data_IF_786683589326
#
_entry.id   IF_786683589326
#
_cell.length_a   1.000
_cell.length_b   1.000
_cell.length_c   1.000
_cell.angle_alpha   90.00
_cell.angle_beta   90.00
_cell.angle_gamma   90.00
#
_symmetry.space_group_name_H-M   'P 1'
#
loop_
_entity.id
_entity.type
_entity.pdbx_description
1 polymer ?
#
# COMPACT_ATOMS: atom_id res chain seq x y z
N UNK A 1 -3.43 8.27 86.11
CA UNK A 1 -4.29 8.23 84.77
C UNK A 1 -3.97 9.43 83.93
N UNK A 2 -4.37 10.76 84.23
CA UNK A 2 -4.32 11.57 83.44
C UNK A 2 -3.09 11.96 82.35
N UNK A 3 -1.41 12.19 83.06
CA UNK A 3 -0.20 11.95 82.37
C UNK A 3 -0.36 10.80 80.98
N UNK A 4 -0.68 9.64 81.29
CA UNK A 4 -0.76 8.66 80.50
C UNK A 4 -1.74 9.23 78.98
N UNK A 5 -2.82 9.37 79.65
CA UNK A 5 -4.10 9.58 78.66
C UNK A 5 -3.30 11.09 77.11
N UNK A 6 -2.40 12.10 78.53
CA UNK A 6 -1.59 12.82 77.63
C UNK A 6 -0.90 12.55 76.62
N UNK A 7 0.25 11.65 76.98
CA UNK A 7 1.01 11.31 76.29
C UNK A 7 0.52 10.20 75.10
N UNK A 8 -0.18 9.52 75.48
CA UNK A 8 -1.50 9.08 74.06
C UNK A 8 -2.16 9.93 73.00
N UNK A 9 -2.17 11.22 73.95
CA UNK A 9 -3.24 11.89 72.86
C UNK A 9 -1.93 12.85 71.88
N UNK A 10 -0.91 12.85 72.83
CA UNK A 10 0.43 13.92 71.73
C UNK A 10 0.91 13.09 70.76
N UNK A 11 1.41 11.64 71.14
CA UNK A 11 1.80 10.77 69.98
C UNK A 11 1.05 10.55 68.73
N UNK A 12 -0.60 10.53 69.29
CA UNK A 12 -1.59 10.27 68.50
C UNK A 12 -1.48 11.30 67.28
N UNK A 13 -1.74 12.77 67.93
CA UNK A 13 -1.26 14.26 66.64
C UNK A 13 -0.30 14.07 66.06
N UNK A 14 0.69 13.96 67.12
CA UNK A 14 2.13 14.25 65.98
C UNK A 14 1.76 12.96 65.11
N UNK A 15 1.63 11.57 65.10
CA UNK A 15 1.25 11.12 64.39
C UNK A 15 0.36 11.30 62.98
N UNK A 16 -1.15 11.91 63.21
CA UNK A 16 -1.74 12.92 61.88
C UNK A 16 -1.07 13.92 61.67
N UNK A 17 -0.49 14.68 62.40
CA UNK A 17 0.78 15.66 61.63
C UNK A 17 1.83 15.62 60.61
N UNK A 18 2.57 14.04 61.14
CA UNK A 18 3.44 13.58 60.17
C UNK A 18 2.81 12.96 58.84
N UNK A 19 1.52 12.30 59.26
CA UNK A 19 0.78 11.78 58.18
C UNK A 19 0.23 13.31 57.06
N UNK A 20 -0.03 14.18 57.55
CA UNK A 20 -0.64 15.35 57.00
C UNK A 20 0.14 16.25 56.06
N UNK A 21 1.73 16.05 56.73
CA UNK A 21 2.81 16.52 55.98
C UNK A 21 3.23 15.72 54.72
N UNK A 22 3.13 14.54 55.12
CA UNK A 22 3.45 13.29 53.99
C UNK A 22 2.47 13.73 52.72
N UNK A 23 0.97 13.66 52.97
CA UNK A 23 0.16 14.23 52.05
C UNK A 23 0.14 15.50 51.30
N UNK A 24 0.50 16.83 52.16
CA UNK A 24 1.20 17.84 51.57
C UNK A 24 2.35 17.92 50.72
N UNK A 25 3.31 16.99 50.77
CA UNK A 25 4.86 16.74 49.90
C UNK A 25 3.92 16.00 48.69
N UNK A 26 2.96 14.97 48.87
CA UNK A 26 2.14 14.05 48.05
C UNK A 26 1.37 15.15 46.95
N UNK A 27 0.66 15.84 47.29
CA UNK A 27 -0.73 16.41 46.77
C UNK A 27 0.13 17.74 46.25
N UNK A 28 1.00 18.75 47.10
CA UNK A 28 1.33 20.05 46.80
C UNK A 28 2.15 20.28 46.22
N UNK A 29 3.47 19.42 46.75
CA UNK A 29 5.10 19.94 46.46
C UNK A 29 5.31 18.86 45.33
N UNK A 30 4.92 17.72 45.30
CA UNK A 30 5.44 16.65 44.28
C UNK A 30 4.20 16.75 43.11
N UNK A 31 2.61 17.30 43.38
CA UNK A 31 1.91 17.48 42.44
C UNK A 31 2.13 17.40 40.57
N UNK A 32 3.02 18.24 40.58
CA UNK A 32 3.21 18.24 39.11
C UNK A 32 4.12 16.90 38.59
N UNK A 33 4.75 16.16 39.38
CA UNK A 33 5.72 15.31 38.80
C UNK A 33 4.98 13.83 39.54
N UNK A 34 4.00 13.97 39.99
CA UNK A 34 2.68 12.71 40.29
C UNK A 34 1.77 12.93 38.96
N UNK A 35 0.94 14.21 38.98
CA UNK A 35 -0.07 14.39 38.15
C UNK A 35 1.00 13.38 36.46
N UNK A 36 1.67 14.78 35.98
CA UNK A 36 2.63 14.50 34.94
C UNK A 36 2.77 12.31 34.64
N UNK A 37 3.29 11.87 35.02
CA UNK A 37 3.51 10.58 35.42
C UNK A 37 2.19 9.46 35.13
N UNK A 38 0.73 10.69 36.20
CA UNK A 38 -0.49 9.50 35.56
C UNK A 38 -0.72 10.38 34.51
N UNK A 39 -0.81 11.58 33.62
CA UNK A 39 -0.79 11.79 32.74
C UNK A 39 -0.02 10.87 31.33
N UNK A 40 0.62 10.57 31.72
CA UNK A 40 2.03 9.60 30.32
C UNK A 40 0.95 8.11 30.60
N UNK A 41 1.02 7.73 32.00
CA UNK A 41 0.26 6.31 31.98
C UNK A 41 -1.39 6.18 31.23
N UNK A 42 -1.88 7.17 31.56
CA UNK A 42 -3.33 7.76 31.06
C UNK A 42 -3.33 8.09 29.55
N UNK A 43 -2.21 8.76 29.21
CA UNK A 43 -2.24 8.82 27.70
C UNK A 43 -1.72 7.80 27.03
N UNK A 44 -2.13 6.75 26.49
CA UNK A 44 -1.45 5.85 25.09
C UNK A 44 -1.41 6.47 24.10
N UNK A 45 -0.09 6.59 23.57
CA UNK A 45 -0.25 6.84 22.12
C UNK A 45 -0.75 5.72 21.34
N UNK A 46 -1.82 5.60 20.31
CA UNK A 46 -1.69 4.31 19.37
C UNK A 46 -1.42 4.59 18.06
N UNK A 47 -0.53 4.31 17.20
CA UNK A 47 -0.10 4.45 15.66
C UNK A 47 -1.40 3.96 15.29
N UNK A 48 -1.76 4.96 14.24
CA UNK A 48 -2.91 4.88 13.20
C UNK A 48 -2.35 5.00 11.89
N UNK A 49 -2.61 4.18 11.02
CA UNK A 49 -1.58 4.14 9.61
C UNK A 49 -2.42 5.40 8.96
N UNK A 50 -1.60 6.52 9.05
CA UNK A 50 -1.72 7.57 8.34
C UNK A 50 -2.23 7.36 7.22
N UNK A 51 -2.95 8.29 6.70
CA UNK A 51 -3.96 8.57 4.72
C UNK A 51 -2.80 8.26 3.95
N UNK A 52 -2.58 7.49 3.21
CA UNK A 52 -1.43 7.85 1.71
C UNK A 52 -1.92 8.67 1.14
N UNK A 53 -1.36 9.13 0.22
CA UNK A 53 -1.97 10.09 -0.63
C UNK A 53 -2.31 9.18 -1.61
N UNK A 54 -3.07 10.10 -2.77
CA UNK A 54 -4.04 9.54 -3.76
C UNK A 54 -3.02 9.79 -5.00
N UNK A 55 -3.50 8.68 -6.08
CA UNK A 55 -2.77 8.71 -7.43
C UNK A 55 -3.58 9.17 -8.50
N UNK A 56 -3.47 10.21 -9.02
CA UNK A 56 -4.10 10.52 -10.12
C UNK A 56 -3.52 10.43 -11.28
N UNK A 57 -4.67 10.45 -12.55
CA UNK A 57 -3.91 10.48 -14.01
C UNK A 57 -3.48 12.19 -14.39
N UNK A 58 -3.64 12.11 -15.84
CA UNK A 58 -2.89 13.67 -15.87
C UNK A 58 -4.22 14.68 -15.93
N UNK A 59 -5.45 13.96 -16.21
CA UNK A 59 -6.80 14.54 -15.89
C UNK A 59 -7.41 14.65 -14.37
N UNK A 60 -7.02 14.22 -13.73
CA UNK A 60 -7.14 13.84 -12.25
C UNK A 60 -8.73 12.95 -11.81
N UNK A 61 -8.10 12.02 -12.66
CA UNK A 61 -8.98 11.04 -12.49
C UNK A 61 -8.56 9.66 -11.64
N UNK A 62 -8.87 9.12 -10.86
CA UNK A 62 -8.59 8.52 -9.63
C UNK A 62 -8.20 7.01 -10.07
N UNK A 63 -6.83 6.75 -10.01
CA UNK A 63 -5.91 5.65 -9.73
C UNK A 63 -5.91 5.05 -9.01
N UNK A 64 -5.54 5.45 -7.85
CA UNK A 64 -5.25 4.52 -6.51
C UNK A 64 -5.47 5.59 -5.26
N UNK A 65 -7.05 5.08 -4.32
CA UNK A 65 -7.45 6.00 -3.40
C UNK A 65 -7.28 5.07 -2.29
N UNK A 66 -7.90 5.58 -0.86
CA UNK A 66 -8.17 5.07 0.16
C UNK A 66 -9.58 4.73 1.04
N UNK A 67 -9.90 3.51 0.98
CA UNK A 67 -11.38 3.54 1.58
C UNK A 67 -11.37 3.34 3.28
N UNK A 68 -12.01 4.00 3.43
CA UNK A 68 -12.18 3.78 5.12
C UNK A 68 -12.67 2.53 5.74
N UNK A 69 -12.19 1.68 5.80
CA UNK A 69 -12.47 0.01 6.57
C UNK A 69 -12.41 -0.22 7.86
N UNK A 70 -12.74 -1.50 8.38
CA UNK A 70 -12.47 -1.45 9.95
C UNK A 70 -11.87 -2.69 10.21
N UNK A 71 -10.66 -2.80 10.77
CA UNK A 71 -10.16 -3.93 11.17
C UNK A 71 -10.65 -5.03 12.51
N UNK A 72 -10.76 -6.27 12.23
CA UNK A 72 -11.76 -6.93 13.86
C UNK A 72 -10.13 -7.22 14.27
N UNK A 73 -10.57 -6.98 15.53
CA UNK A 73 -9.26 -8.04 17.18
C UNK A 73 -10.80 -8.42 18.09
N UNK A 74 -10.05 -9.10 19.23
CA UNK A 74 -10.50 -9.98 19.26
C UNK A 74 -9.87 -9.63 20.50
N UNK A 75 -10.29 -9.60 22.01
CA UNK A 75 -9.81 -9.48 23.38
C UNK A 75 -10.15 -11.04 23.72
N UNK A 76 -9.36 -11.94 24.00
CA UNK A 76 -9.58 -13.23 24.77
C UNK A 76 -10.05 -13.23 25.70
N UNK A 77 -9.32 -12.48 26.85
CA UNK A 77 -9.59 -12.00 27.99
C UNK A 77 -10.94 -11.79 28.42
N UNK A 78 -11.46 -10.87 27.39
CA UNK A 78 -13.08 -10.43 27.27
C UNK A 78 -14.22 -11.43 26.86
N UNK A 79 -13.96 -12.91 25.85
CA UNK A 79 -14.39 -13.42 25.69
C UNK A 79 -15.43 -14.12 26.38
N UNK A 80 -16.39 -14.19 26.26
CA UNK A 80 -17.40 -15.35 27.26
C UNK A 80 -17.77 -16.70 26.25
N UNK A 81 -17.96 -17.04 25.40
CA UNK A 81 -18.45 -18.35 24.59
C UNK A 81 -17.55 -18.16 22.84
N UNK A 82 -16.36 -18.58 23.34
CA UNK A 82 -15.32 -18.71 22.16
C UNK A 82 -15.52 -19.36 21.01
N UNK A 83 -16.39 -20.85 21.30
CA UNK A 83 -16.90 -21.46 20.67
C UNK A 83 -17.92 -21.13 19.25
N UNK A 84 -19.06 -20.80 20.15
CA UNK A 84 -20.11 -20.39 19.38
C UNK A 84 -19.53 -19.19 18.49
N UNK A 85 -18.85 -18.13 19.33
CA UNK A 85 -18.44 -17.00 18.40
C UNK A 85 -17.81 -17.42 17.29
N UNK A 86 -17.00 -18.41 16.85
CA UNK A 86 -16.31 -18.40 16.14
C UNK A 86 -16.81 -19.15 15.11
N UNK A 87 -17.51 -20.26 15.07
CA UNK A 87 -18.59 -20.84 14.32
C UNK A 87 -19.72 -19.54 13.74
N UNK A 88 -20.23 -18.56 14.26
CA UNK A 88 -21.39 -17.30 13.91
C UNK A 88 -20.14 -16.21 13.03
N UNK A 89 -19.06 -16.28 13.40
CA UNK A 89 -18.21 -15.55 12.60
C UNK A 89 -17.62 -15.78 11.29
N UNK A 90 -17.34 -17.75 11.37
CA UNK A 90 -16.43 -18.65 10.31
C UNK A 90 -17.74 -17.82 9.08
N UNK A 91 -19.27 -18.23 9.12
CA UNK A 91 -20.03 -18.19 8.57
C UNK A 91 -20.33 -16.65 7.76
N UNK A 92 -20.21 -15.72 8.68
CA UNK A 92 -19.44 -14.08 7.80
C UNK A 92 -18.60 -13.66 6.95
N UNK A 93 -17.59 -14.45 7.44
CA UNK A 93 -16.37 -14.12 6.95
C UNK A 93 -15.61 -15.07 5.87
N UNK A 94 -16.23 -16.07 5.94
CA UNK A 94 -15.83 -17.50 5.06
C UNK A 94 -14.40 -18.15 5.31
N UNK A 95 -14.28 -18.38 6.79
CA UNK A 95 -12.80 -18.79 7.25
C UNK A 95 -13.10 -19.87 8.58
N UNK A 96 -11.77 -20.50 8.06
CA UNK A 96 -12.20 -21.81 9.19
C UNK A 96 -12.36 -21.34 10.98
N UNK A 97 -13.65 -21.80 11.25
CA UNK A 97 -13.84 -21.53 12.79
C UNK A 97 -13.05 -22.34 13.66
N UNK A 98 -12.08 -23.54 13.37
CA UNK A 98 -10.76 -23.55 14.13
C UNK A 98 -10.09 -22.72 14.14
N UNK A 99 -9.88 -22.27 13.13
CA UNK A 99 -8.48 -21.08 13.28
C UNK A 99 -9.19 -20.17 13.98
N UNK A 100 -10.28 -19.72 14.03
CA UNK A 100 -10.95 -18.62 14.34
C UNK A 100 -11.05 -18.74 16.41
N UNK A 101 -11.18 -19.78 16.53
CA UNK A 101 -11.33 -20.51 17.80
C UNK A 101 -9.84 -20.66 18.67
N UNK A 102 -8.83 -20.76 17.43
CA UNK A 102 -7.50 -20.59 18.29
C UNK A 102 -7.04 -19.08 18.37
N UNK A 103 -7.22 -18.61 17.80
CA UNK A 103 -7.56 -17.42 17.77
C UNK A 103 -8.20 -17.08 19.10
N UNK A 104 -9.28 -16.82 19.25
CA UNK A 104 -9.95 -16.43 20.51
C UNK A 104 -9.56 -17.40 21.80
N UNK A 105 -9.18 -17.98 22.02
CA UNK A 105 -8.92 -18.90 22.88
C UNK A 105 -6.89 -18.56 23.57
N UNK A 106 -6.55 -17.86 22.60
CA UNK A 106 -4.58 -17.23 22.69
C UNK A 106 -5.11 -16.62 23.85
N UNK A 107 -3.75 -16.44 24.34
CA UNK A 107 -3.47 -15.09 25.95
C UNK A 107 -3.38 -14.06 25.38
N UNK A 108 -3.49 -13.38 25.60
CA UNK A 108 -3.54 -11.77 25.80
C UNK A 108 -4.69 -11.10 25.58
N UNK A 109 -4.53 -9.56 25.41
CA UNK A 109 -6.00 -8.81 25.05
C UNK A 109 -6.36 -8.27 23.81
N UNK A 110 -5.71 -8.78 22.88
CA UNK A 110 -5.45 -8.26 21.75
C UNK A 110 -5.11 -9.45 20.87
N UNK A 111 -5.86 -9.99 19.53
CA UNK A 111 -5.45 -10.75 18.67
C UNK A 111 -6.16 -10.36 17.42
N UNK A 112 -5.61 -9.73 15.95
CA UNK A 112 -6.23 -9.86 14.93
C UNK A 112 -6.91 -10.80 14.70
N UNK A 113 -8.42 -10.58 14.49
CA UNK A 113 -9.22 -11.54 13.89
C UNK A 113 -9.20 -11.75 11.76
N UNK A 114 -9.27 -10.36 11.07
CA UNK A 114 -9.75 -10.13 10.36
C UNK A 114 -9.49 -8.59 10.02
N UNK A 115 -8.61 -8.31 8.89
CA UNK A 115 -7.51 -7.05 8.62
C UNK A 115 -8.46 -6.47 7.48
N UNK A 116 -9.16 -5.16 7.38
CA UNK A 116 -9.81 -4.90 6.31
C UNK A 116 -10.76 -5.07 5.96
N UNK A 117 -12.06 -4.98 6.65
CA UNK A 117 -13.03 -5.82 6.40
C UNK A 117 -13.96 -4.72 5.37
N UNK A 118 -14.49 -5.22 4.45
CA UNK A 118 -15.83 -4.41 3.91
C UNK A 118 -16.76 -4.15 4.74
N UNK A 119 -17.26 -3.02 4.56
CA UNK A 119 -18.18 -2.22 5.53
C UNK A 119 -19.53 -2.83 5.87
N UNK A 120 -19.86 -3.74 4.80
CA UNK A 120 -21.17 -4.63 4.96
C UNK A 120 -20.76 -5.87 5.83
N UNK A 121 -19.51 -6.55 5.70
CA UNK A 121 -19.11 -7.36 6.95
C UNK A 121 -18.82 -7.15 7.91
N UNK A 122 -18.74 -5.88 7.79
CA UNK A 122 -17.91 -5.18 9.98
C UNK A 122 -19.25 -4.82 10.37
N UNK A 123 -20.40 -4.30 9.28
CA UNK A 123 -22.18 -3.89 10.37
C UNK A 123 -22.40 -5.58 10.65
N UNK A 124 -22.21 -6.32 9.38
CA UNK A 124 -22.98 -7.76 9.88
C UNK A 124 -22.85 -7.78 11.52
N UNK A 125 -21.32 -8.18 11.51
CA UNK A 125 -20.71 -8.47 12.71
C UNK A 125 -20.98 -7.32 13.90
N UNK A 126 -21.10 -6.14 13.76
CA UNK A 126 -21.62 -5.06 14.94
C UNK A 126 -22.66 -5.67 15.39
N UNK A 127 -23.54 -6.03 14.71
CA UNK A 127 -25.05 -6.72 15.12
C UNK A 127 -25.44 -7.75 15.61
N UNK A 128 -24.29 -8.54 15.74
CA UNK A 128 -24.30 -9.61 16.74
C UNK A 128 -23.62 -9.27 18.11
N UNK A 129 -23.04 -8.34 18.37
CA UNK A 129 -23.02 -8.14 19.47
C UNK A 129 -22.16 -9.27 20.71
N UNK A 130 -20.99 -10.26 19.43
CA UNK A 130 -20.09 -10.79 20.40
C UNK A 130 -19.20 -10.11 21.20
N UNK A 131 -19.31 -10.23 22.45
CA UNK A 131 -18.74 -9.64 24.07
C UNK A 131 -16.85 -10.22 23.57
N UNK A 132 -15.96 -9.25 23.32
CA UNK A 132 -14.92 -9.41 23.06
C UNK A 132 -14.39 -9.30 22.32
N UNK A 133 -14.97 -9.02 21.07
CA UNK A 133 -14.75 -8.28 19.87
C UNK A 133 -14.80 -6.76 19.98
N UNK A 134 -13.80 -6.36 19.07
CA UNK A 134 -13.97 -5.06 19.06
C UNK A 134 -13.44 -4.60 17.36
N UNK A 135 -13.74 -3.69 16.93
CA UNK A 135 -13.33 -2.55 16.02
C UNK A 135 -12.34 -1.36 16.04
N UNK A 136 -11.52 -1.42 14.83
CA UNK A 136 -10.04 -0.58 15.11
C UNK A 136 -10.44 0.18 13.24
N UNK A 137 -10.53 1.41 13.27
CA UNK A 137 -10.44 2.00 12.42
C UNK A 137 -9.18 1.93 11.38
N UNK A 138 -9.13 1.46 10.17
CA UNK A 138 -8.28 1.28 9.48
C UNK A 138 -8.28 1.69 8.00
N UNK A 139 -7.55 1.84 7.17
CA UNK A 139 -7.64 2.33 5.86
C UNK A 139 -7.11 1.27 4.33
N UNK A 140 -7.88 0.88 3.24
CA UNK A 140 -7.62 0.06 2.49
C UNK A 140 -6.94 0.64 1.51
N UNK A 141 -5.98 0.09 0.67
CA UNK A 141 -5.22 0.82 -0.38
C UNK A 141 -5.98 0.00 -1.35
N UNK A 142 -7.25 0.97 -2.76
CA UNK A 142 -8.19 0.61 -3.31
C UNK A 142 -8.16 1.48 -4.90
N UNK A 143 -8.27 0.53 -6.08
CA UNK A 143 -7.50 0.62 -7.53
C UNK A 143 -8.28 0.79 -8.27
N UNK A 144 -9.83 1.77 -8.36
CA UNK A 144 -10.84 1.97 -8.69
C UNK A 144 -11.08 1.16 -10.62
N UNK A 145 -9.72 1.58 -11.09
CA UNK A 145 -9.48 0.87 -12.29
C UNK A 145 -9.38 -0.67 -12.70
N UNK A 146 -8.96 -1.50 -11.55
CA UNK A 146 -8.62 -2.87 -11.36
C UNK A 146 -7.48 -3.00 -12.36
N UNK A 147 -7.13 -3.63 -13.14
CA UNK A 147 -6.33 -4.16 -14.06
C UNK A 147 -5.36 -2.72 -14.80
N UNK A 148 -6.39 -1.88 -15.00
CA UNK A 148 -6.15 -0.86 -15.94
C UNK A 148 -4.42 -0.36 -15.03
N UNK A 149 -3.16 0.06 -16.15
CA UNK A 149 -1.95 0.85 -15.66
C UNK A 149 -1.57 0.32 -14.44
N UNK A 150 -1.87 -1.18 -14.12
CA UNK A 150 -1.44 -2.45 -12.75
C UNK A 150 0.17 -2.32 -12.69
N UNK A 151 1.08 -2.12 -13.78
CA UNK A 151 2.14 -2.63 -13.56
C UNK A 151 2.81 -0.84 -13.55
N UNK A 152 2.17 0.12 -13.82
CA UNK A 152 2.78 1.40 -13.78
C UNK A 152 2.59 2.17 -12.09
N UNK A 153 1.00 1.85 -11.80
CA UNK A 153 1.02 2.36 -10.46
C UNK A 153 1.63 1.17 -9.48
N UNK A 154 1.79 -0.47 -9.66
CA UNK A 154 1.77 -1.18 -9.19
C UNK A 154 0.90 -1.35 -7.57
N UNK A 155 1.43 -1.92 -6.53
CA UNK A 155 0.54 -3.01 -5.30
C UNK A 155 0.86 -2.26 -4.14
N UNK A 156 0.44 -2.44 -2.76
CA UNK A 156 1.05 -2.46 -1.87
C UNK A 156 0.72 -3.34 -0.79
N UNK A 157 1.25 -3.45 0.12
CA UNK A 157 0.59 -5.20 0.95
C UNK A 157 -0.26 -4.59 1.94
N UNK A 158 -0.95 -5.85 2.98
CA UNK A 158 -1.97 -5.34 3.69
C UNK A 158 -2.02 -4.95 4.69
N UNK A 159 -0.37 -3.78 4.95
CA UNK A 159 0.02 -2.95 5.71
C UNK A 159 0.30 -1.68 5.55
N UNK A 160 0.04 -1.36 4.25
CA UNK A 160 -0.04 -0.82 3.43
C UNK A 160 1.60 0.06 3.09
N UNK A 161 2.49 -1.69 3.01
CA UNK A 161 3.83 -1.26 2.12
C UNK A 161 3.92 -1.61 1.02
N UNK A 162 4.73 0.02 0.48
CA UNK A 162 4.50 -0.16 -1.17
C UNK A 162 5.47 -1.21 -1.64
N UNK A 163 5.19 -2.10 -2.59
CA UNK A 163 5.50 -3.26 -2.88
C UNK A 163 6.47 -3.03 -4.45
N UNK A 164 5.39 -2.40 -5.67
CA UNK A 164 5.58 -2.08 -6.88
C UNK A 164 5.73 -0.80 -7.63
N UNK A 165 6.21 -0.87 -8.28
CA UNK A 165 5.14 1.04 -9.41
C UNK A 165 6.05 1.82 -8.92
N UNK A 166 4.86 3.02 -9.17
CA UNK A 166 4.89 4.36 -8.54
C UNK A 166 4.70 4.55 -6.90
N UNK A 167 3.53 3.34 -6.16
CA UNK A 167 3.57 2.91 -4.92
C UNK A 167 4.62 3.06 -4.41
N UNK A 168 5.75 2.08 -5.08
CA UNK A 168 7.40 2.11 -4.30
C UNK A 168 8.14 2.83 -4.79
N UNK A 169 8.12 3.81 -5.73
CA UNK A 169 8.93 4.77 -6.60
C UNK A 169 8.63 5.80 -5.48
N UNK A 170 7.31 6.66 -5.37
CA UNK A 170 6.83 7.45 -4.80
C UNK A 170 6.68 7.28 -3.21
N UNK A 171 6.82 6.21 -2.89
CA UNK A 171 6.57 6.06 -1.28
C UNK A 171 6.72 6.65 -0.23
N UNK A 172 7.90 7.40 -0.40
CA UNK A 172 8.39 8.81 0.59
C UNK A 172 7.14 9.89 0.36
N UNK A 173 6.73 10.11 -0.86
CA UNK A 173 5.78 11.03 -0.56
C UNK A 173 4.65 10.46 -0.50
N UNK A 174 4.08 9.67 -0.80
CA UNK A 174 2.93 9.01 -0.55
C UNK A 174 2.18 8.94 0.71
N UNK A 175 3.63 8.46 1.84
CA UNK A 175 3.27 8.20 2.98
C UNK A 175 3.87 9.16 3.91
N UNK A 176 2.74 9.78 4.98
CA UNK A 176 3.41 10.53 5.94
C UNK A 176 3.71 9.63 7.11
N UNK A 177 4.55 9.93 7.99
CA UNK A 177 4.81 9.36 8.99
C UNK A 177 3.78 9.68 9.99
N UNK A 178 3.20 8.84 10.61
CA UNK A 178 1.67 7.78 11.16
C UNK A 178 1.08 9.18 12.21
N UNK A 179 -0.07 9.25 11.84
CA UNK A 179 -0.78 10.19 13.09
C UNK A 179 -0.99 9.09 14.44
N UNK A 180 -0.84 10.24 15.43
CA UNK A 180 -1.11 9.63 16.75
C UNK A 180 -2.14 9.76 17.35
N UNK A 181 -3.07 8.87 17.44
CA UNK A 181 -4.40 9.40 18.07
C UNK A 181 -3.71 9.09 19.95
N UNK A 182 -4.44 10.28 20.47
CA UNK A 182 -4.06 10.03 22.30
C UNK A 182 -5.58 9.31 22.66
N UNK A 183 -5.08 8.11 23.09
CA UNK A 183 -6.58 7.79 23.72
C UNK A 183 -6.18 7.74 25.57
N UNK A 184 -7.35 7.98 25.79
CA UNK A 184 -7.08 8.02 27.14
C UNK A 184 -7.63 6.84 27.70
N UNK A 185 -6.74 5.90 28.27
CA UNK A 185 -6.91 4.89 29.03
C UNK A 185 -7.38 5.04 31.10
N UNK A 186 -8.30 3.91 31.49
CA UNK A 186 -8.25 3.89 32.60
C UNK A 186 -7.50 2.99 33.68
N UNK A 187 -7.60 2.62 34.97
CA UNK A 187 -6.20 2.00 35.42
C UNK A 187 -6.90 0.37 35.42
N UNK A 188 -7.62 0.38 34.85
CA UNK A 188 -8.05 -1.25 34.09
C UNK A 188 -7.91 -1.31 32.60
N UNK A 189 -7.40 -0.23 31.91
CA UNK A 189 -6.97 -0.66 30.64
C UNK A 189 -8.32 -0.27 29.92
N UNK A 190 -9.28 0.10 29.74
CA UNK A 190 -10.87 0.54 29.13
C UNK A 190 -10.12 2.11 28.71
N UNK A 191 -10.75 2.24 27.36
CA UNK A 191 -10.66 3.92 26.58
C UNK A 191 -11.48 4.38 27.48
N UNK A 192 -11.49 5.55 27.70
CA UNK A 192 -12.43 6.57 28.13
C UNK A 192 -12.45 7.87 27.44
N UNK A 193 -11.90 8.10 26.22
CA UNK A 193 -12.39 9.02 24.98
C UNK A 193 -12.23 8.40 23.80
N UNK A 194 -12.86 8.64 22.62
CA UNK A 194 -12.29 8.80 21.46
C UNK A 194 -10.74 9.87 21.33
N UNK A 195 -9.98 9.36 20.70
CA UNK A 195 -9.03 10.42 21.02
C UNK A 195 -9.13 11.65 19.50
N UNK A 196 -8.19 12.34 19.46
CA UNK A 196 -8.23 13.60 18.94
C UNK A 196 -7.86 13.23 17.71
N UNK A 197 -7.91 13.21 16.43
CA UNK A 197 -7.26 12.58 15.16
C UNK A 197 -6.71 13.76 14.71
N UNK A 198 -4.80 13.55 14.77
CA UNK A 198 -3.93 14.35 13.97
C UNK A 198 -3.95 13.78 12.72
N UNK A 199 -4.78 14.13 12.05
CA UNK A 199 -4.75 13.57 10.50
C UNK A 199 -3.83 14.12 9.67
N UNK A 200 -2.91 13.06 9.51
CA UNK A 200 -2.00 12.90 8.75
C UNK A 200 -1.88 12.53 7.48
N UNK A 201 -1.77 13.15 6.12
CA UNK A 201 -2.37 12.80 4.91
C UNK A 201 -0.61 12.67 4.31
N UNK A 202 -0.70 11.97 3.21
CA UNK A 202 0.14 12.03 2.64
C UNK A 202 -0.02 12.84 0.97
N UNK A 203 1.40 13.29 0.60
CA UNK A 203 1.08 13.92 -0.70
C UNK A 203 0.18 13.57 -2.42
N UNK A 204 -0.27 13.81 -2.83
CA UNK A 204 -0.83 13.45 -3.78
C UNK A 204 0.39 13.36 -4.84
N UNK A 205 0.41 12.30 -5.61
CA UNK A 205 0.78 12.39 -7.10
C UNK A 205 0.30 12.23 -8.70
N UNK A 206 0.39 13.11 -9.23
CA UNK A 206 -0.58 13.06 -10.47
C UNK A 206 0.83 12.32 -11.44
N UNK A 207 0.17 11.47 -12.44
CA UNK A 207 1.05 11.18 -13.25
C UNK A 207 0.64 11.72 -14.86
N UNK A 208 1.89 11.24 -15.84
CA UNK A 208 1.60 12.01 -16.94
C UNK A 208 0.45 10.79 -18.02
N UNK A 209 0.58 9.77 -17.68
CA UNK A 209 -0.73 8.51 -17.88
C UNK A 209 -2.23 9.54 -18.16
N UNK A 210 -2.47 8.82 -19.17
CA UNK A 210 -3.93 9.35 -19.88
C UNK A 210 -4.86 7.99 -19.67
N UNK A 211 -5.62 7.85 -18.68
CA UNK A 211 -6.61 6.89 -18.29
C UNK A 211 -7.11 6.42 -19.95
N UNK A 212 -7.56 7.18 -20.51
CA UNK A 212 -7.97 6.87 -22.10
C UNK A 212 -7.13 6.59 -22.75
N UNK A 213 -6.13 6.69 -23.12
CA UNK A 213 -5.08 6.39 -24.03
C UNK A 213 -4.46 4.94 -23.51
N UNK A 214 -4.29 5.34 -22.09
CA UNK A 214 -4.08 3.43 -21.43
C UNK A 214 -4.95 2.44 -21.64
N UNK A 215 -6.05 2.65 -21.67
CA UNK A 215 -7.03 2.36 -22.05
C UNK A 215 -7.37 1.38 -23.47
N UNK A 216 -7.23 2.39 -24.16
CA UNK A 216 -7.30 1.96 -25.89
C UNK A 216 -6.21 0.85 -25.94
N UNK A 217 -4.89 1.46 -25.50
CA UNK A 217 -3.35 0.86 -25.97
C UNK A 217 -3.41 -0.37 -24.97
N UNK A 218 -3.86 -1.08 -24.11
CA UNK A 218 -4.04 -2.36 -23.38
C UNK A 218 -5.31 -2.77 -23.72
N UNK A 219 -6.57 -2.50 -24.50
CA UNK A 219 -7.36 -3.10 -25.31
C UNK A 219 -6.71 -3.65 -26.70
N UNK A 220 -6.18 -3.27 -27.00
CA UNK A 220 -5.10 -3.35 -28.44
C UNK A 220 -4.07 -4.48 -28.04
N UNK A 221 -3.49 -4.57 -27.07
CA UNK A 221 -2.90 -5.26 -26.46
C UNK A 221 -3.57 -6.82 -26.30
N UNK A 222 -4.41 -6.43 -25.44
CA UNK A 222 -5.13 -7.90 -25.21
C UNK A 222 -6.23 -8.41 -27.01
N UNK A 223 -6.29 -7.61 -27.90
CA UNK A 223 -6.35 -8.13 -28.80
C UNK A 223 -5.58 -8.66 -29.54
N UNK A 224 -4.34 -8.05 -29.67
CA UNK A 224 -2.91 -8.97 -30.33
C UNK A 224 -2.71 -9.83 -29.52
N UNK A 225 -2.72 -10.25 -28.29
CA UNK A 225 -2.48 -11.07 -27.36
C UNK A 225 -3.32 -12.43 -27.69
N UNK A 226 -4.74 -11.97 -28.08
CA UNK A 226 -5.82 -13.24 -28.76
C UNK A 226 -5.68 -13.33 -30.17
N UNK A 227 -5.13 -12.19 -30.82
CA UNK A 227 -5.48 -12.41 -32.06
C UNK A 227 -3.80 -13.93 -32.76
N UNK A 228 -2.46 -13.34 -31.78
CA UNK A 228 -1.68 -14.03 -32.31
C UNK A 228 -0.87 -15.14 -31.75
N UNK A 229 -1.75 -15.11 -30.04
CA UNK A 229 -1.46 -16.15 -28.97
C UNK A 229 -0.10 -16.31 -28.55
N UNK A 230 0.16 -14.84 -28.21
CA UNK A 230 1.98 -14.35 -27.92
C UNK A 230 1.73 -14.62 -26.57
N UNK A 231 2.77 -15.08 -25.96
CA UNK A 231 3.45 -15.37 -24.30
C UNK A 231 3.01 -14.04 -23.51
N UNK A 232 3.42 -12.98 -24.33
CA UNK A 232 3.41 -11.55 -23.55
C UNK A 232 3.86 -10.45 -24.33
N UNK A 233 3.11 -9.39 -24.17
CA UNK A 233 3.54 -8.26 -25.09
C UNK A 233 3.10 -6.76 -24.09
N UNK A 234 4.32 -5.66 -25.29
CA UNK A 234 4.23 -4.64 -24.12
C UNK A 234 3.79 -3.41 -25.37
N UNK A 235 3.66 -2.56 -24.85
CA UNK A 235 3.06 -0.98 -25.39
C UNK A 235 3.65 0.15 -24.54
N UNK A 236 4.13 1.22 -24.89
CA UNK A 236 4.49 2.73 -24.29
C UNK A 236 4.30 3.76 -25.39
N UNK A 237 3.40 4.19 -24.81
CA UNK A 237 3.16 5.38 -25.71
C UNK A 237 3.66 7.26 -25.35
N UNK A 238 4.71 7.48 -25.68
CA UNK A 238 5.08 8.62 -25.59
C UNK A 238 4.45 10.07 -26.34
N UNK A 239 4.44 11.54 -26.10
CA UNK A 239 4.85 12.84 -26.27
C UNK A 239 6.04 12.73 -26.46
N UNK A 240 6.35 12.84 -27.90
CA UNK A 240 8.04 13.22 -28.13
C UNK A 240 8.38 14.49 -27.87
N UNK A 241 7.32 15.54 -27.86
CA UNK A 241 8.11 17.03 -27.32
C UNK A 241 8.90 17.13 -26.00
N UNK A 242 7.78 15.89 -25.16
CA UNK A 242 7.51 16.74 -24.06
C UNK A 242 8.29 15.40 -23.16
N UNK A 243 8.65 14.39 -23.23
CA UNK A 243 8.66 12.82 -23.10
C UNK A 243 7.92 12.46 -22.28
N UNK A 244 6.53 12.72 -21.80
CA UNK A 244 5.39 12.68 -21.21
C UNK A 244 5.04 10.98 -21.82
N UNK A 245 4.95 10.14 -20.97
CA UNK A 245 4.40 8.76 -21.17
C UNK A 245 2.81 8.67 -20.65
N UNK A 246 2.24 8.74 -22.08
CA UNK A 246 0.25 8.61 -21.85
C UNK A 246 0.12 7.47 -22.04
N UNK A 247 0.33 6.29 -22.45
CA UNK A 247 0.24 5.42 -22.02
C UNK A 247 1.29 4.26 -21.97
N UNK A 248 1.35 3.42 -20.86
CA UNK A 248 1.99 1.99 -20.91
C UNK A 248 2.02 0.74 -19.95
N UNK A 249 2.03 -0.39 -21.04
CA UNK A 249 0.91 -1.08 -20.74
C UNK A 249 1.68 -2.58 -20.78
N UNK A 250 1.79 -3.09 -20.12
CA UNK A 250 2.26 -4.71 -20.18
C UNK A 250 1.09 -6.11 -19.88
N UNK A 251 1.49 -7.43 -21.26
CA UNK A 251 0.67 -8.41 -21.25
C UNK A 251 1.28 -9.68 -20.72
N UNK A 252 1.20 -10.53 -19.74
CA UNK A 252 -0.03 -10.63 -18.95
C UNK A 252 0.12 -9.33 -17.56
N UNK A 253 -1.01 -8.77 -17.70
CA UNK A 253 -1.52 -7.90 -16.24
C UNK A 253 -2.02 -8.86 -14.92
N UNK A 254 -2.20 -7.59 -14.16
CA UNK A 254 -2.77 -8.46 -12.65
C UNK A 254 -3.55 -7.18 -12.37
N UNK A 255 -4.82 -7.57 -11.25
CA UNK A 255 -5.43 -6.42 -10.56
C UNK A 255 -4.16 -6.01 -9.47
N UNK A 256 -4.22 -5.18 -9.06
CA UNK A 256 -3.37 -4.58 -7.75
C UNK A 256 -4.42 -4.46 -6.42
N UNK A 257 -5.82 -4.82 -6.38
CA UNK A 257 -6.43 -4.92 -5.36
C UNK A 257 -6.46 -6.51 -5.01
N UNK A 258 -6.21 -7.27 -6.27
CA UNK A 258 -5.76 -8.95 -5.38
C UNK A 258 -4.22 -9.12 -6.09
N UNK A 259 -3.43 -8.22 -5.63
CA UNK A 259 -1.99 -8.71 -6.22
C UNK A 259 -1.20 -9.87 -5.05
N UNK A 260 -1.86 -10.29 -3.96
CA UNK A 260 -1.66 -11.15 -3.55
C UNK A 260 -1.60 -12.86 -3.69
N UNK A 261 -2.43 -12.65 -4.82
CA UNK A 261 -2.92 -14.07 -6.10
C UNK A 261 -2.44 -13.89 -7.31
N UNK A 262 -1.75 -13.11 -7.49
CA UNK A 262 -0.96 -12.73 -9.05
C UNK A 262 0.45 -13.08 -8.52
N UNK A 263 0.14 -14.48 -10.22
CA UNK A 263 1.69 -14.76 -10.34
C UNK A 263 2.97 -13.68 -10.84
N UNK A 264 4.20 -13.99 -10.61
CA UNK A 264 5.47 -13.51 -10.51
C UNK A 264 5.10 -12.71 -11.98
N UNK A 265 5.13 -13.44 -12.86
CA UNK A 265 4.98 -13.35 -14.42
C UNK A 265 4.31 -12.53 -14.82
N UNK A 266 3.08 -12.38 -14.08
CA UNK A 266 1.92 -10.95 -14.18
C UNK A 266 2.55 -9.94 -13.33
N UNK A 267 2.76 -9.59 -12.42
CA UNK A 267 3.57 -8.49 -11.91
C UNK A 267 4.47 -8.17 -12.60
N UNK A 268 5.28 -8.84 -13.12
CA UNK A 268 6.42 -8.65 -13.74
C UNK A 268 6.41 -7.06 -14.81
N UNK A 269 7.09 -5.67 -15.03
CA UNK A 269 7.20 -5.15 -15.50
C UNK A 269 7.93 -5.05 -16.60
N UNK A 270 7.44 -5.82 -18.10
CA UNK A 270 8.64 -6.19 -19.34
C UNK A 270 9.16 -5.14 -19.73
N UNK A 271 8.06 -3.74 -19.95
CA UNK A 271 8.70 -2.69 -20.68
C UNK A 271 10.45 -2.08 -19.73
N UNK A 272 10.79 -2.50 -18.81
CA UNK A 272 11.84 -2.34 -17.47
C UNK A 272 12.46 -3.26 -17.56
N UNK A 273 11.99 -4.98 -17.15
CA UNK A 273 12.81 -5.52 -16.87
C UNK A 273 13.09 -6.52 -17.62
N UNK A 274 13.05 -6.39 -18.79
CA UNK A 274 13.10 -7.10 -19.98
C UNK A 274 14.20 -6.79 -20.97
N UNK A 275 15.08 -7.25 -21.58
CA UNK A 275 16.10 -6.50 -22.10
C UNK A 275 15.84 -7.92 -23.52
N UNK A 276 15.84 -6.86 -25.00
CA UNK A 276 15.32 -7.83 -26.08
C UNK A 276 16.28 -7.37 -27.24
N UNK A 277 16.04 -7.88 -28.25
CA UNK A 277 17.50 -7.49 -29.62
C UNK A 277 16.00 -6.98 -30.30
N UNK A 278 16.60 -5.60 -30.44
CA UNK A 278 15.58 -4.64 -31.18
C UNK A 278 15.64 -4.86 -32.77
N UNK A 279 16.25 -6.01 -32.70
CA UNK A 279 16.36 -5.79 -34.56
C UNK A 279 16.19 -4.73 -35.09
N UNK A 280 15.44 -4.90 -36.30
CA UNK A 280 15.41 -3.69 -37.57
C UNK A 280 14.83 -2.38 -37.04
N UNK A 281 14.22 -2.05 -36.03
CA UNK A 281 13.94 -0.86 -35.17
C UNK A 281 15.27 -0.43 -34.84
N UNK A 282 16.58 -0.49 -34.59
CA UNK A 282 17.38 -0.06 -34.65
C UNK A 282 18.38 0.62 -35.92
N UNK A 283 17.67 0.31 -37.01
CA UNK A 283 18.07 0.76 -38.15
C UNK A 283 18.54 1.90 -38.32
N UNK A 284 17.27 2.40 -38.12
CA UNK A 284 17.22 4.39 -37.76
C UNK A 284 18.27 4.96 -37.15
N UNK A 285 18.79 4.11 -35.97
CA UNK A 285 19.81 4.87 -35.66
C UNK A 285 21.10 4.66 -35.92
N UNK A 286 21.41 3.55 -36.41
CA UNK A 286 22.39 3.12 -37.86
C UNK A 286 22.25 4.41 -39.16
N UNK A 287 21.51 4.35 -39.55
CA UNK A 287 21.07 4.95 -40.59
C UNK A 287 21.03 7.07 -40.58
N UNK A 288 20.47 7.06 -39.04
CA UNK A 288 20.78 8.37 -38.64
C UNK A 288 22.62 8.80 -38.45
N UNK A 289 23.10 8.13 -37.70
CA UNK A 289 24.36 8.05 -37.41
C UNK A 289 25.01 8.27 -39.13
N UNK A 290 24.94 7.02 -40.16
CA UNK A 290 25.64 7.31 -41.83
C UNK A 290 25.55 8.06 -42.08
N UNK A 291 23.84 9.21 -42.22
CA UNK A 291 23.60 10.30 -42.49
C UNK A 291 24.76 11.72 -41.95
N UNK A 292 24.79 11.49 -40.25
CA UNK A 292 25.43 12.53 -39.83
C UNK A 292 27.54 12.44 -40.11
N UNK A 293 27.47 11.20 -40.21
CA UNK A 293 28.84 10.83 -40.20
C UNK A 293 29.45 11.42 -42.26
N UNK A 294 28.09 11.85 -42.89
CA UNK A 294 28.38 12.07 -44.35
C UNK A 294 28.75 10.75 -45.23
N UNK A 295 28.68 9.47 -44.68
CA UNK A 295 29.31 8.40 -45.88
C UNK A 295 27.70 7.98 -46.32
N UNK A 296 26.50 8.90 -45.98
CA UNK A 296 25.30 8.31 -47.73
C UNK A 296 24.66 9.57 -47.44
N UNK A 297 23.81 9.48 -48.58
CA UNK A 297 23.44 10.84 -48.82
C UNK A 297 21.55 10.30 -48.62
N UNK A 298 20.53 10.68 -48.46
CA UNK A 298 19.41 10.46 -48.87
C UNK A 298 18.91 9.43 -49.98
N UNK A 299 19.61 10.04 -51.55
CA UNK A 299 19.63 9.77 -52.49
C UNK A 299 20.81 8.55 -53.11
N UNK A 300 21.08 8.67 -51.91
CA UNK A 300 22.54 7.29 -52.27
C UNK A 300 21.64 5.79 -52.78
N UNK A 301 22.54 5.55 -53.65
CA UNK A 301 21.54 4.01 -54.04
C UNK A 301 22.68 3.05 -53.72
N UNK A 302 21.79 1.84 -53.71
CA UNK A 302 22.39 0.49 -52.66
C UNK A 302 21.72 -0.46 -53.92
N UNK A 303 22.52 -1.53 -54.64
CA UNK A 303 21.97 -2.49 -55.11
C UNK A 303 21.69 -3.77 -54.05
N UNK A 304 20.29 -3.86 -53.49
CA UNK A 304 19.92 -5.70 -53.14
C UNK A 304 19.70 -6.29 -53.77
N UNK A 305 20.01 -6.42 -55.38
CA UNK A 305 19.39 -7.77 -56.18
C UNK A 305 20.07 -8.96 -55.89
N UNK A 306 21.25 -9.21 -55.21
CA UNK A 306 21.56 -10.36 -54.69
C UNK A 306 20.57 -10.83 -53.24
N UNK A 307 20.14 -9.66 -52.99
CA UNK A 307 19.76 -9.95 -51.60
C UNK A 307 20.50 -10.57 -50.23
N UNK A 308 21.68 -10.43 -50.74
CA UNK A 308 22.42 -11.19 -49.65
C UNK A 308 24.14 -10.40 -49.72
N UNK A 309 24.51 -9.94 -48.77
CA UNK A 309 26.11 -9.48 -48.94
C UNK A 309 27.12 -10.11 -47.97
N UNK A 310 28.21 -11.03 -48.56
CA UNK A 310 29.14 -11.25 -47.76
C UNK A 310 30.06 -10.28 -47.09
N UNK A 311 30.51 -10.36 -45.71
CA UNK A 311 31.51 -9.77 -44.68
C UNK A 311 32.30 -10.72 -44.22
N UNK A 312 33.43 -10.63 -44.81
CA UNK A 312 34.67 -11.89 -44.54
C UNK A 312 34.00 -12.97 -44.46
N UNK A 313 33.31 -13.43 -43.49
CA UNK A 313 33.48 -15.69 -43.81
C UNK A 313 31.68 -15.48 -43.28
N UNK A 314 31.23 -14.15 -43.15
CA UNK A 314 29.47 -14.26 -42.93
C UNK A 314 28.91 -13.93 -44.17
N UNK A 315 27.73 -14.16 -44.18
CA UNK A 315 26.80 -13.75 -45.27
C UNK A 315 25.54 -13.45 -44.59
N UNK A 316 25.47 -11.96 -44.82
CA UNK A 316 23.97 -11.79 -44.36
C UNK A 316 23.01 -11.19 -45.47
N UNK A 317 21.70 -11.95 -45.00
CA UNK A 317 20.79 -11.92 -45.83
C UNK A 317 19.84 -11.00 -45.52
N UNK A 318 18.52 -10.90 -46.77
CA UNK A 318 18.17 -10.01 -46.73
C UNK A 318 16.59 -10.59 -47.06
N UNK A 319 15.56 -10.52 -46.24
CA UNK A 319 14.31 -11.28 -46.30
C UNK A 319 13.54 -11.09 -47.26
N UNK A 320 13.67 -9.99 -48.41
CA UNK A 320 13.21 -10.23 -49.80
C UNK A 320 14.14 -9.70 -50.60
N UNK A 321 14.38 -10.15 -52.04
CA UNK A 321 15.51 -9.40 -52.65
C UNK A 321 14.60 -8.31 -53.47
N UNK A 322 15.57 -7.13 -53.21
CA UNK A 322 14.98 -6.07 -53.65
C UNK A 322 15.63 -5.26 -54.82
N UNK A 323 15.45 -4.52 -55.74
CA UNK A 323 16.49 -3.89 -57.04
C UNK A 323 17.40 -3.16 -56.68
N UNK A 324 17.38 -2.06 -57.30
CA UNK A 324 18.39 -0.67 -56.30
C UNK A 324 17.31 -0.07 -55.17
N UNK A 325 18.01 0.44 -54.29
CA UNK A 325 17.03 1.10 -53.36
C UNK A 325 17.70 2.19 -53.30
N UNK A 326 16.94 3.62 -52.53
CA UNK A 326 17.92 4.99 -52.19
C UNK A 326 17.66 4.65 -50.84
N UNK A 327 18.75 5.42 -50.18
CA UNK A 327 18.82 5.30 -48.68
C UNK A 327 17.28 5.68 -48.18
N UNK A 328 16.62 6.49 -48.95
CA UNK A 328 15.41 6.45 -48.28
C UNK A 328 14.32 5.49 -48.12
#
# INVERSE_FOLDING_TARGET
>A
MRKRAIILNTAIIFGFVAVFLRLMDLMVLNHGRFSERARIQQLKHEDIQARRGLIFDRKGRELGVNLEVESLFCDPSAMISPQTAAYDLSGVIGKNPEAMLAKFSSKGRFVWVERKLNNETAEKIKKMDIKGLGFVPDAKRFYPKGKLASHVIGAVGIDNQALEGVELKYNKFLRTPGGKILVMRDARGRTLSTGVDIESKGNNVFLTIDEGLQYIAEKELDNAMAQWRASAATVIMMDPFTGEILAFANRPAYDPNSAAYAKDFEKRNRAITDIYEPGSTFKIIVGAAAIEEGVVKLDTKFDCSKGAVSVGSSVIHDAHKHGVLTFK
#
